data_IF_659949397038
#
_entry.id   IF_659949397038
#
_cell.length_a   1.000
_cell.length_b   1.000
_cell.length_c   1.000
_cell.angle_alpha   90.00
_cell.angle_beta   90.00
_cell.angle_gamma   90.00
#
_symmetry.space_group_name_H-M   'P 1'
#
loop_
_entity.id
_entity.type
_entity.pdbx_description
1 polymer ?
#
# COMPACT_ATOMS: atom_id res chain seq x y z
N UNK A 1 3.59 21.96 -2.99
CA UNK A 1 4.46 20.90 -3.32
C UNK A 1 5.42 20.95 -4.58
N UNK A 2 5.03 21.37 -5.58
CA UNK A 2 6.43 21.44 -6.26
C UNK A 2 7.54 22.93 -5.51
N UNK A 3 6.84 23.59 -5.02
CA UNK A 3 6.93 24.95 -4.74
C UNK A 3 8.35 24.42 -3.21
N UNK A 4 7.92 23.46 -2.30
CA UNK A 4 8.06 22.79 -1.34
C UNK A 4 9.28 22.06 -1.86
N UNK A 5 9.07 20.93 -2.92
CA UNK A 5 10.35 20.24 -3.43
C UNK A 5 11.37 20.62 -3.79
N UNK A 6 11.60 22.49 -4.14
CA UNK A 6 12.76 22.82 -4.80
C UNK A 6 13.57 23.14 -2.80
N UNK A 7 13.05 22.73 -1.91
CA UNK A 7 13.78 22.80 -0.65
C UNK A 7 14.55 21.72 -0.19
N UNK A 8 14.03 20.62 -0.80
CA UNK A 8 14.17 19.26 -0.59
C UNK A 8 15.77 18.77 -0.37
N UNK A 9 16.97 19.74 -1.05
CA UNK A 9 17.79 19.58 -1.19
C UNK A 9 18.67 20.12 0.45
N UNK A 10 17.74 20.97 0.82
CA UNK A 10 18.27 21.35 2.32
C UNK A 10 17.80 20.65 3.48
N UNK A 11 16.28 19.79 3.57
CA UNK A 11 15.56 19.57 4.18
C UNK A 11 15.40 18.18 4.09
N UNK A 12 16.04 17.25 3.13
CA UNK A 12 15.27 16.07 2.69
C UNK A 12 15.38 15.41 4.17
N UNK A 13 16.18 14.83 5.16
CA UNK A 13 16.80 14.52 6.65
C UNK A 13 15.41 14.60 6.99
N UNK A 14 15.20 16.06 7.46
CA UNK A 14 14.15 16.72 8.34
C UNK A 14 13.21 16.37 7.98
N UNK A 15 12.68 16.04 6.33
CA UNK A 15 11.06 15.47 5.83
C UNK A 15 11.19 14.07 5.91
N UNK A 16 12.13 13.30 5.78
CA UNK A 16 12.01 11.92 6.09
C UNK A 16 11.83 11.73 7.89
N UNK A 17 12.09 12.50 8.89
CA UNK A 17 12.32 12.35 10.20
C UNK A 17 11.53 12.76 10.59
N UNK A 18 10.56 13.86 10.09
CA UNK A 18 9.22 13.93 10.09
C UNK A 18 8.27 13.40 9.44
N UNK A 19 8.41 12.34 8.46
CA UNK A 19 7.62 11.59 7.85
C UNK A 19 7.51 10.29 9.03
N UNK A 20 8.43 10.13 9.53
CA UNK A 20 8.71 8.88 10.71
C UNK A 20 7.70 9.22 11.83
N UNK A 21 8.00 10.43 12.42
CA UNK A 21 6.79 10.89 13.65
C UNK A 21 5.72 11.27 13.36
N UNK A 22 4.90 11.82 12.25
CA UNK A 22 3.95 11.71 11.61
C UNK A 22 3.39 10.26 11.54
N UNK A 23 3.77 9.28 10.87
CA UNK A 23 3.24 8.00 10.37
C UNK A 23 3.00 7.23 11.92
N UNK A 24 3.95 7.15 12.88
CA UNK A 24 3.53 6.64 13.94
C UNK A 24 2.34 6.97 14.66
N UNK A 25 1.96 8.66 14.61
CA UNK A 25 1.02 9.11 15.25
C UNK A 25 -0.18 9.32 14.56
N UNK A 26 0.25 9.15 13.43
CA UNK A 26 -1.27 8.65 12.68
C UNK A 26 -1.62 7.17 12.38
N UNK A 27 -1.07 6.39 12.97
CA UNK A 27 -1.33 5.09 13.04
C UNK A 27 -2.04 4.85 14.59
N UNK A 28 -1.93 5.49 15.66
CA UNK A 28 -2.13 5.78 16.87
C UNK A 28 -3.60 6.40 17.24
N UNK A 29 -3.25 7.33 16.72
CA UNK A 29 -4.46 8.61 16.37
C UNK A 29 -5.73 7.74 15.98
N UNK A 30 -5.64 7.08 14.47
CA UNK A 30 -6.57 6.46 13.64
C UNK A 30 -7.29 5.19 14.21
N UNK A 31 -6.45 4.83 15.25
CA UNK A 31 -7.25 3.74 16.22
C UNK A 31 -7.63 4.07 17.00
N UNK A 32 -7.46 5.31 17.68
CA UNK A 32 -7.98 5.60 18.89
C UNK A 32 -9.81 6.82 18.13
N UNK A 33 -9.34 7.32 17.02
CA UNK A 33 -10.65 8.40 16.63
C UNK A 33 -11.27 7.35 16.20
N UNK A 34 -11.26 6.51 15.20
CA UNK A 34 -11.89 5.41 14.97
C UNK A 34 -13.00 4.38 15.60
N UNK A 35 -12.26 4.35 16.84
CA UNK A 35 -13.21 3.64 17.77
C UNK A 35 -14.07 4.93 18.55
N UNK A 36 -13.69 6.19 19.14
CA UNK A 36 -14.10 6.90 19.28
C UNK A 36 -15.02 7.45 18.88
N UNK A 37 -15.63 7.64 17.97
CA UNK A 37 -16.19 8.60 16.60
C UNK A 37 -16.72 9.72 17.21
N UNK A 38 -15.82 10.99 17.78
CA UNK A 38 -15.83 11.84 17.91
C UNK A 38 -17.09 12.92 17.63
N UNK A 39 -17.70 13.29 18.03
CA UNK A 39 -18.71 14.29 17.68
C UNK A 39 -18.40 15.69 18.25
N UNK A 40 -19.69 16.91 17.63
CA UNK A 40 -19.54 18.34 18.51
C UNK A 40 -18.53 19.21 17.67
N UNK A 41 -18.19 20.04 18.09
CA UNK A 41 -17.08 21.40 18.05
C UNK A 41 -16.40 20.46 17.91
N UNK A 42 -16.05 20.10 19.06
CA UNK A 42 -14.79 19.84 19.45
C UNK A 42 -14.51 18.24 18.55
N UNK A 43 -15.03 17.48 18.13
CA UNK A 43 -14.68 16.29 17.48
C UNK A 43 -14.92 16.77 16.37
N UNK A 44 -15.46 17.99 15.53
CA UNK A 44 -15.08 18.10 13.98
C UNK A 44 -13.72 19.14 14.39
N UNK A 45 -12.89 19.42 15.10
CA UNK A 45 -11.91 19.78 15.34
C UNK A 45 -10.36 18.73 15.39
N UNK A 46 -10.97 16.83 15.82
CA UNK A 46 -10.15 16.52 16.02
C UNK A 46 -10.44 15.65 14.48
N UNK A 47 -11.67 15.75 14.10
CA UNK A 47 -11.40 14.90 12.91
C UNK A 47 -10.42 15.77 11.80
N UNK A 48 -10.47 16.76 11.87
CA UNK A 48 -9.55 17.95 11.09
C UNK A 48 -8.28 17.71 11.02
N UNK A 49 -7.63 17.71 12.48
CA UNK A 49 -6.50 17.46 12.83
C UNK A 49 -6.28 16.23 12.32
N UNK A 50 -6.97 15.28 12.16
CA UNK A 50 -6.51 13.94 11.71
C UNK A 50 -6.12 13.91 10.13
N UNK A 51 -6.91 14.57 9.71
CA UNK A 51 -7.10 14.74 8.39
C UNK A 51 -6.09 15.24 7.93
N UNK A 52 -5.35 16.39 8.53
CA UNK A 52 -4.78 17.16 8.05
C UNK A 52 -2.76 16.52 8.29
N UNK A 53 -3.18 15.99 9.47
CA UNK A 53 -2.09 14.83 10.09
C UNK A 53 -1.63 13.13 8.32
N UNK A 54 -2.60 13.03 8.32
CA UNK A 54 -2.55 12.16 7.24
C UNK A 54 -2.08 12.58 5.65
N UNK A 55 -2.90 13.70 5.27
CA UNK A 55 -1.95 14.55 3.95
C UNK A 55 -1.14 14.87 4.23
N UNK A 56 -0.58 15.47 5.24
CA UNK A 56 0.87 15.82 5.70
C UNK A 56 1.70 14.58 5.15
N UNK A 57 1.61 13.87 6.30
CA UNK A 57 2.48 12.52 6.17
C UNK A 57 2.53 11.81 4.85
N UNK A 58 1.55 11.89 4.02
CA UNK A 58 1.37 11.65 2.46
C UNK A 58 2.27 12.51 1.89
N UNK A 59 2.36 13.61 2.10
CA UNK A 59 3.32 14.65 0.93
C UNK A 59 4.81 14.42 1.57
N UNK A 60 5.35 14.57 3.22
CA UNK A 60 6.34 13.98 3.77
C UNK A 60 6.84 12.80 3.19
N UNK A 61 6.11 11.76 3.20
CA UNK A 61 6.43 10.47 2.30
C UNK A 61 7.28 10.87 1.04
N UNK A 62 6.70 11.49 -0.15
CA UNK A 62 7.01 11.79 -0.91
C UNK A 62 8.34 12.69 -0.84
N UNK A 63 8.47 13.62 -0.41
CA UNK A 63 9.65 14.35 0.08
C UNK A 63 10.86 14.17 0.40
N UNK A 64 10.51 13.37 2.15
CA UNK A 64 11.76 13.08 2.27
C UNK A 64 12.47 11.85 1.65
N UNK A 65 11.33 10.95 0.57
CA UNK A 65 12.28 9.90 0.41
C UNK A 65 12.94 10.17 -1.25
N UNK A 66 12.81 11.45 -1.71
CA UNK A 66 13.77 12.23 -3.11
C UNK A 66 15.04 12.74 -2.75
N UNK A 67 15.27 12.87 -1.42
CA UNK A 67 16.76 13.05 -1.23
C UNK A 67 17.77 11.76 -1.22
N UNK A 68 17.17 10.77 -1.30
CA UNK A 68 17.97 9.34 -1.13
C UNK A 68 18.87 9.33 0.41
N UNK A 69 18.81 10.72 1.11
CA UNK A 69 19.50 10.60 2.35
C UNK A 69 20.04 9.52 2.89
N UNK A 70 21.55 8.63 2.98
CA UNK A 70 21.04 7.48 3.26
C UNK A 70 21.38 7.28 5.08
N UNK A 71 22.10 8.83 5.40
CA UNK A 71 22.59 8.88 6.97
C UNK A 71 21.25 9.27 7.40
N UNK A 72 20.54 9.93 7.20
CA UNK A 72 19.16 10.48 7.78
C UNK A 72 18.31 8.92 7.78
N UNK A 73 18.57 8.27 6.57
CA UNK A 73 17.43 7.00 6.50
C UNK A 73 18.48 5.48 7.59
N UNK A 74 19.44 5.98 7.73
CA UNK A 74 20.55 4.79 8.96
C UNK A 74 20.11 5.32 9.95
N UNK A 75 20.12 6.77 10.57
CA UNK A 75 19.56 6.99 11.70
C UNK A 75 17.91 6.78 11.99
N UNK A 76 17.19 7.19 11.11
CA UNK A 76 15.90 6.51 11.10
C UNK A 76 15.64 5.30 11.72
N UNK A 77 16.58 4.26 10.87
CA UNK A 77 16.12 2.74 10.90
C UNK A 77 17.33 2.15 12.47
N UNK A 78 18.00 3.29 12.56
CA UNK A 78 18.95 2.82 14.13
C UNK A 78 17.52 3.12 15.70
N UNK A 79 17.65 4.81 15.52
CA UNK A 79 16.41 4.96 16.55
C UNK A 79 14.99 4.52 16.49
N UNK A 80 14.78 4.05 15.84
CA UNK A 80 13.43 3.20 16.17
C UNK A 80 13.77 1.69 15.94
N UNK A 81 14.61 1.40 17.22
CA UNK A 81 15.20 0.27 17.77
C UNK A 81 13.66 -0.83 18.10
N UNK A 82 13.60 -1.97 17.11
CA UNK A 82 12.82 -3.06 17.17
C UNK A 82 11.55 -3.02 16.07
N UNK A 83 11.50 -1.95 15.77
CA UNK A 83 10.29 -1.28 14.25
C UNK A 83 10.88 -2.92 13.37
N UNK A 84 9.91 -2.94 12.58
CA UNK A 84 9.60 -3.75 11.46
C UNK A 84 9.37 -2.92 10.77
N UNK A 85 10.16 -1.47 10.72
CA UNK A 85 9.10 -0.60 10.32
C UNK A 85 9.79 -0.62 8.46
N UNK A 86 8.62 -1.02 8.03
CA UNK A 86 8.12 -1.17 6.40
C UNK A 86 8.15 0.39 5.92
N UNK A 87 9.23 1.34 5.56
CA UNK A 87 8.77 2.28 5.40
C UNK A 87 7.12 2.94 5.13
N UNK A 88 6.84 2.18 4.11
CA UNK A 88 5.25 2.48 3.68
C UNK A 88 4.17 2.22 4.32
N UNK A 89 4.28 1.13 5.31
CA UNK A 89 3.65 0.84 6.43
C UNK A 89 2.37 1.66 7.16
N UNK A 90 2.73 3.18 7.38
CA UNK A 90 1.94 4.44 7.70
C UNK A 90 0.83 4.73 6.90
N UNK A 91 1.26 4.76 6.02
CA UNK A 91 0.60 4.88 4.73
C UNK A 91 0.12 4.05 4.17
N UNK A 92 0.43 2.72 4.25
CA UNK A 92 -0.04 1.54 3.80
C UNK A 92 -1.30 0.91 4.33
N UNK A 93 -1.35 1.13 6.20
CA UNK A 93 -1.94 0.99 7.24
C UNK A 93 -3.35 1.08 7.31
N UNK A 94 -3.32 2.46 6.15
CA UNK A 94 -4.45 3.43 6.43
C UNK A 94 -5.55 2.85 5.64
N UNK A 95 -5.02 1.83 4.77
CA UNK A 95 -6.18 0.86 3.59
C UNK A 95 -6.89 1.96 2.24
N UNK A 96 -6.12 3.45 2.80
CA UNK A 96 -6.87 4.00 1.09
C UNK A 96 -5.83 4.39 0.01
N UNK A 97 -6.08 4.00 -0.80
CA UNK A 97 -5.74 4.24 -2.57
C UNK A 97 -4.37 4.71 -2.56
N UNK A 98 -4.83 6.33 -2.70
CA UNK A 98 -4.11 7.38 -2.48
C UNK A 98 -2.97 7.86 -1.37
N UNK A 99 -3.17 7.17 -0.34
CA UNK A 99 -2.23 6.65 0.73
C UNK A 99 -0.85 5.69 0.15
N UNK A 100 -1.35 4.94 0.06
CA UNK A 100 -0.89 3.83 -0.24
C UNK A 100 0.06 3.68 -1.37
N UNK A 101 -0.63 4.49 -2.67
CA UNK A 101 0.40 4.06 -3.46
C UNK A 101 2.17 5.41 -3.17
N UNK A 102 1.50 6.52 -2.40
CA UNK A 102 2.42 7.76 -2.37
C UNK A 102 3.67 6.45 -1.29
N UNK A 103 2.88 5.84 -0.38
CA UNK A 103 4.25 5.00 0.79
C UNK A 103 4.92 4.03 -0.14
N UNK A 104 3.82 3.25 -0.86
CA UNK A 104 4.97 2.65 -2.10
C UNK A 104 5.58 3.27 -2.96
N UNK A 105 5.43 4.43 -3.75
CA UNK A 105 6.14 5.21 -4.26
C UNK A 105 7.33 5.40 -3.49
N UNK A 106 7.16 6.17 -2.43
CA UNK A 106 8.44 6.47 -1.61
C UNK A 106 9.49 5.41 -1.37
N UNK A 107 8.95 3.88 -0.72
CA UNK A 107 9.58 2.95 -0.70
C UNK A 107 10.42 2.61 -1.77
N UNK A 108 9.74 2.60 -3.70
CA UNK A 108 10.43 2.47 -4.46
C UNK A 108 11.48 2.91 -5.19
N UNK A 109 11.36 4.51 -4.39
CA UNK A 109 12.61 5.79 -4.50
C UNK A 109 13.68 5.52 -3.56
N UNK A 110 13.41 5.05 -2.32
CA UNK A 110 14.59 4.52 -1.43
C UNK A 110 15.61 3.62 -2.48
N UNK A 111 14.74 2.24 -2.59
CA UNK A 111 15.08 1.37 -3.62
C UNK A 111 16.07 0.41 -2.78
N UNK A 112 17.67 0.31 -3.38
CA UNK A 112 18.59 -0.69 -2.43
C UNK A 112 18.51 0.16 -1.03
N UNK A 113 18.46 0.86 -0.38
CA UNK A 113 18.07 1.56 0.98
C UNK A 113 17.14 1.14 1.82
N UNK A 114 15.99 0.16 1.48
CA UNK A 114 15.12 -0.19 2.14
C UNK A 114 15.38 -1.46 2.05
N UNK A 115 15.53 -2.18 0.84
CA UNK A 115 15.24 -3.72 0.17
C UNK A 115 15.51 -4.49 1.38
N UNK A 116 16.74 -4.75 1.88
CA UNK A 116 16.97 -5.35 3.41
C UNK A 116 15.97 -5.54 4.03
N UNK A 117 15.42 -4.39 4.80
CA UNK A 117 14.25 -4.06 6.08
C UNK A 117 13.04 -5.14 5.03
N UNK A 118 12.41 -4.87 4.20
CA UNK A 118 11.25 -5.53 3.09
C UNK A 118 11.91 -6.92 3.00
N UNK A 119 12.88 -7.73 2.19
CA UNK A 119 13.60 -9.00 2.20
C UNK A 119 13.15 -9.40 3.84
N UNK A 120 13.64 -9.01 4.64
CA UNK A 120 13.39 -9.43 6.34
C UNK A 120 11.88 -9.24 6.75
N UNK A 121 11.20 -8.20 6.47
CA UNK A 121 9.93 -8.07 6.57
C UNK A 121 9.24 -10.12 5.84
N UNK A 122 9.64 -9.49 4.67
CA UNK A 122 9.04 -11.03 3.92
C UNK A 122 8.77 -12.16 4.13
N UNK A 123 9.98 -12.36 5.05
CA UNK A 123 10.13 -14.04 5.86
C UNK A 123 9.75 -13.75 7.36
N UNK A 124 9.50 -12.61 8.06
CA UNK A 124 8.77 -12.62 9.09
C UNK A 124 7.19 -12.08 9.37
N UNK A 125 6.38 -11.71 8.53
CA UNK A 125 5.74 -11.03 8.53
C UNK A 125 4.36 -11.90 9.23
N UNK A 126 3.91 -11.89 10.47
CA UNK A 126 2.16 -12.28 11.23
C UNK A 126 1.48 -12.48 10.81
N UNK A 127 0.80 -11.12 10.25
CA UNK A 127 -0.27 -10.80 9.39
C UNK A 127 -0.41 -10.38 8.41
N UNK A 128 -1.39 -10.98 7.26
CA UNK A 128 -1.75 -10.59 6.11
C UNK A 128 -1.31 -9.51 5.57
N UNK A 129 -2.00 -7.86 6.23
CA UNK A 129 -1.61 -6.66 5.89
C UNK A 129 -0.01 -6.34 5.73
N UNK A 130 0.46 -6.83 7.16
CA UNK A 130 1.87 -6.48 6.95
C UNK A 130 2.37 -7.02 5.83
N UNK A 131 2.53 -8.58 5.54
CA UNK A 131 2.61 -8.64 4.39
C UNK A 131 2.37 -8.21 2.88
N UNK A 132 1.12 -7.91 2.80
CA UNK A 132 0.48 -6.59 1.75
C UNK A 132 1.57 -5.38 1.45
N UNK A 133 1.44 -5.01 2.60
CA UNK A 133 2.74 -3.91 2.83
C UNK A 133 3.96 -3.94 2.11
N UNK A 134 4.45 -5.37 3.07
CA UNK A 134 5.82 -5.93 2.48
C UNK A 134 5.50 -5.94 0.76
N UNK A 135 4.55 -6.66 0.05
CA UNK A 135 4.69 -7.17 -1.34
C UNK A 135 4.44 -5.66 -2.00
N UNK A 136 3.44 -4.95 -1.83
CA UNK A 136 3.27 -3.32 -2.04
C UNK A 136 4.83 -2.73 -2.32
N UNK A 137 5.75 -2.80 -1.34
CA UNK A 137 6.88 -2.17 -1.21
C UNK A 137 7.75 -2.61 -2.40
N UNK A 138 8.02 -4.16 -2.45
CA UNK A 138 9.23 -4.27 -3.20
C UNK A 138 8.27 -4.79 -4.62
N UNK A 139 7.12 -4.80 -5.19
CA UNK A 139 6.82 -4.29 -6.16
C UNK A 139 6.87 -3.01 -6.89
N UNK A 140 7.00 -2.18 -5.94
CA UNK A 140 6.99 -0.84 -6.25
C UNK A 140 9.13 -0.37 -6.19
N UNK A 141 9.50 -1.03 -5.44
CA UNK A 141 11.28 -1.04 -5.34
C UNK A 141 11.60 -1.58 -7.09
N UNK A 142 11.10 -2.74 -7.20
CA UNK A 142 11.38 -3.81 -8.53
C UNK A 142 10.92 -3.18 -10.21
N UNK A 143 9.87 -2.52 -9.70
CA UNK A 143 9.33 -1.54 -11.11
C UNK A 143 9.74 -0.50 -11.25
N UNK A 144 10.45 0.20 -10.33
CA UNK A 144 11.40 1.48 -10.39
C UNK A 144 13.09 1.33 -10.40
N UNK A 145 13.48 0.21 -9.80
CA UNK A 145 14.97 -0.25 -9.88
C UNK A 145 15.32 -1.94 -10.78
N UNK A 146 15.15 -1.67 -12.28
CA UNK A 146 15.49 -2.93 -13.11
C UNK A 146 16.68 -4.08 -12.55
N UNK A 147 17.53 -3.48 -11.96
CA UNK A 147 18.52 -4.39 -11.49
C UNK A 147 18.29 -5.55 -10.37
N UNK A 148 17.33 -5.52 -9.27
CA UNK A 148 16.29 -5.29 -8.10
C UNK A 148 15.82 -6.68 -8.42
N UNK A 149 14.69 -6.53 -9.77
CA UNK A 149 13.49 -6.95 -10.10
C UNK A 149 13.98 -8.48 -10.01
N UNK A 150 14.76 -9.45 -10.51
CA UNK A 150 15.02 -10.48 -10.76
C UNK A 150 14.91 -11.25 -8.97
N UNK A 151 15.80 -10.44 -8.24
CA UNK A 151 16.22 -10.83 -6.82
C UNK A 151 15.09 -10.83 -6.16
N UNK A 152 14.06 -9.57 -6.22
CA UNK A 152 12.76 -9.78 -5.34
C UNK A 152 11.66 -10.44 -6.06
N UNK A 153 11.44 -10.99 -7.29
CA UNK A 153 11.06 -12.20 -8.15
C UNK A 153 11.08 -13.40 -7.63
N UNK A 154 12.57 -13.88 -7.43
CA UNK A 154 12.63 -14.89 -6.22
C UNK A 154 12.04 -14.63 -4.79
N UNK A 155 12.33 -13.26 -4.44
CA UNK A 155 11.89 -13.77 -3.30
C UNK A 155 10.34 -13.26 -2.87
N UNK A 156 10.21 -12.75 -3.38
CA UNK A 156 8.21 -13.16 -3.39
C UNK A 156 7.86 -14.75 -3.56
N UNK A 157 8.37 -14.87 -4.60
CA UNK A 157 7.79 -16.40 -5.08
C UNK A 157 8.30 -17.69 -4.22
N UNK A 158 9.24 -17.19 -3.46
CA UNK A 158 9.43 -18.65 -2.16
C UNK A 158 8.59 -18.02 -1.03
N UNK A 159 8.32 -16.61 -0.88
CA UNK A 159 7.51 -16.27 0.45
C UNK A 159 6.18 -16.93 0.81
N UNK A 160 5.55 -18.04 -0.11
CA UNK A 160 4.53 -18.70 0.43
C UNK A 160 5.02 -19.91 1.18
N UNK A 161 6.18 -20.52 0.96
CA UNK A 161 7.18 -21.85 1.59
C UNK A 161 8.62 -21.27 2.73
N UNK A 162 8.44 -19.88 3.11
CA UNK A 162 9.71 -19.25 3.62
C UNK A 162 9.28 -18.51 4.95
N UNK A 163 9.57 -18.99 6.12
CA UNK A 163 9.19 -18.13 6.57
C UNK A 163 10.36 -18.57 8.08
N UNK A 164 10.44 -17.77 9.00
CA UNK A 164 11.82 -17.54 9.89
C UNK A 164 11.12 -17.83 11.24
N UNK A 165 10.18 -17.37 11.84
CA UNK A 165 9.43 -17.10 12.81
C UNK A 165 8.25 -17.73 13.16
N UNK A 166 8.13 -18.58 13.91
CA UNK A 166 6.73 -19.75 13.77
C UNK A 166 5.58 -19.26 13.87
N UNK A 167 5.22 -17.72 13.55
CA UNK A 167 4.07 -16.83 13.49
C UNK A 167 4.09 -16.59 12.42
N UNK A 168 4.99 -16.54 11.79
CA UNK A 168 4.73 -16.47 10.17
C UNK A 168 4.89 -17.70 9.61
N UNK A 169 4.70 -18.75 9.90
CA UNK A 169 4.46 -20.44 9.62
C UNK A 169 3.09 -20.09 9.37
N UNK A 170 2.39 -20.05 11.34
CA UNK A 170 1.43 -20.46 10.94
C UNK A 170 0.37 -19.38 10.12
N UNK A 171 0.85 -17.93 9.90
CA UNK A 171 -0.28 -17.17 8.66
C UNK A 171 0.08 -17.95 7.41
N UNK A 172 1.35 -18.23 6.59
CA UNK A 172 1.71 -19.23 5.49
C UNK A 172 0.55 -20.57 5.70
N UNK A 173 0.73 -21.14 6.43
CA UNK A 173 -0.49 -22.37 7.01
C UNK A 173 -1.99 -21.72 6.66
N UNK A 174 -2.40 -21.16 7.41
CA UNK A 174 -3.65 -20.59 7.60
C UNK A 174 -4.27 -19.49 6.23
N UNK A 175 -3.32 -19.36 5.56
CA UNK A 175 -3.75 -18.42 4.02
C UNK A 175 -2.50 -18.58 3.52
N UNK A 176 -2.84 -20.21 2.82
CA UNK A 176 -2.03 -20.46 1.98
C UNK A 176 -2.16 -19.98 0.58
N UNK A 177 -3.27 -20.23 0.18
CA UNK A 177 -4.14 -19.83 -1.37
C UNK A 177 -3.73 -18.38 -1.60
N UNK A 178 -3.96 -17.17 -0.46
CA UNK A 178 -4.40 -16.02 -0.67
C UNK A 178 -2.43 -15.38 -0.73
N UNK A 179 -2.05 -16.23 0.07
CA UNK A 179 -0.25 -15.61 -0.02
C UNK A 179 -0.02 -15.94 -1.27
N UNK A 180 0.05 -17.27 -1.70
CA UNK A 180 0.30 -17.58 -2.93
C UNK A 180 0.19 -17.17 -4.34
N UNK A 181 -1.48 -16.44 -4.49
CA UNK A 181 -1.99 -15.84 -4.85
C UNK A 181 -1.44 -14.90 -5.53
N UNK A 182 -1.37 -13.67 -4.14
CA UNK A 182 -0.66 -12.09 -4.42
C UNK A 182 0.68 -12.32 -4.27
N UNK A 183 1.54 -13.68 -4.13
CA UNK A 183 3.05 -13.49 -4.58
C UNK A 183 2.96 -13.59 -6.00
N UNK A 184 2.18 -14.49 -6.57
CA UNK A 184 2.41 -14.69 -8.08
C UNK A 184 1.93 -13.69 -8.53
N UNK A 185 0.96 -12.68 -8.36
CA UNK A 185 0.56 -11.84 -9.01
C UNK A 185 1.36 -10.49 -8.59
N UNK A 186 2.05 -10.28 -7.67
CA UNK A 186 3.11 -9.60 -7.62
C UNK A 186 4.39 -9.31 -8.52
N UNK A 187 4.69 -10.79 -8.74
CA UNK A 187 5.86 -11.78 -9.62
C UNK A 187 5.57 -11.48 -11.35
N UNK A 188 4.27 -11.34 -11.51
CA UNK A 188 3.75 -11.15 -12.56
C UNK A 188 3.81 -9.79 -13.07
N UNK A 189 3.22 -8.79 -11.88
CA UNK A 189 3.34 -7.40 -12.24
C UNK A 189 4.98 -6.42 -12.49
N UNK A 190 5.65 -7.35 -11.90
CA UNK A 190 7.18 -7.28 -12.06
C UNK A 190 7.86 -7.17 -13.23
N UNK A 191 7.06 -7.64 -14.50
CA UNK A 191 7.44 -8.21 -15.85
C UNK A 191 6.41 -7.44 -16.73
N UNK A 192 5.18 -7.13 -16.10
CA UNK A 192 4.18 -6.32 -16.86
C UNK A 192 4.64 -5.43 -17.47
N UNK A 193 4.12 -4.63 -19.09
CA UNK A 193 4.06 -4.09 -19.81
C UNK A 193 3.71 -2.53 -19.11
N UNK A 194 4.86 -1.68 -18.80
CA UNK A 194 4.69 -0.20 -18.61
C UNK A 194 3.18 0.23 -19.39
N UNK A 195 2.99 -0.06 -20.28
CA UNK A 195 2.02 0.72 -21.33
C UNK A 195 1.10 -0.02 -21.34
N UNK A 196 0.61 -1.37 -21.35
CA UNK A 196 -0.54 -1.86 -20.42
C UNK A 196 -0.97 -1.41 -19.39
N UNK A 197 0.01 -1.38 -18.75
CA UNK A 197 -0.60 -0.75 -17.32
C UNK A 197 -0.94 1.06 -17.12
N UNK A 198 -0.28 1.81 -18.12
CA UNK A 198 -0.53 2.85 -18.32
C UNK A 198 -1.93 3.11 -19.04
N UNK A 199 -2.67 2.04 -19.82
CA UNK A 199 -3.93 2.49 -20.36
C UNK A 199 -4.84 1.56 -19.44
N UNK A 200 -4.33 0.68 -18.83
CA UNK A 200 -5.47 0.06 -17.52
C UNK A 200 -5.64 1.23 -16.63
N UNK A 201 -4.50 1.91 -16.16
CA UNK A 201 -5.13 3.05 -14.84
C UNK A 201 -5.61 4.28 -15.75
N UNK A 202 -5.33 4.75 -16.94
CA UNK A 202 -6.18 5.57 -17.92
C UNK A 202 -8.04 5.21 -17.97
N UNK A 203 -8.45 4.05 -18.44
CA UNK A 203 -9.91 3.04 -18.15
C UNK A 203 -10.04 2.80 -16.99
N UNK A 204 -9.54 2.82 -15.92
CA UNK A 204 -9.53 2.79 -14.64
C UNK A 204 -10.15 4.55 -14.32
N UNK A 205 -10.14 5.06 -14.59
CA UNK A 205 -9.40 6.94 -14.58
C UNK A 205 -11.14 7.20 -15.41
N UNK A 206 -11.61 6.69 -16.50
CA UNK A 206 -12.76 6.89 -17.22
C UNK A 206 -13.81 6.55 -16.31
N UNK A 207 -14.06 5.37 -16.09
CA UNK A 207 -15.38 4.70 -15.65
C UNK A 207 -15.35 5.48 -14.17
N UNK A 208 -14.39 6.05 -13.84
CA UNK A 208 -14.42 6.91 -12.33
C UNK A 208 -15.08 8.63 -13.18
N UNK A 209 -14.85 8.94 -13.85
CA UNK A 209 -15.34 10.34 -14.23
C UNK A 209 -16.32 10.41 -15.13
N UNK A 210 -16.64 9.25 -15.65
CA UNK A 210 -18.29 9.17 -16.97
C UNK A 210 -18.60 7.63 -16.41
N UNK A 211 -19.43 7.05 -15.63
CA UNK A 211 -19.87 5.52 -15.63
C UNK A 211 -20.53 4.78 -17.59
N UNK A 212 -20.53 5.91 -18.18
CA UNK A 212 -21.48 5.67 -19.41
C UNK A 212 -20.90 6.45 -20.83
N UNK A 213 -19.35 6.99 -21.08
CA UNK A 213 -19.10 7.92 -22.06
C UNK A 213 -17.64 6.60 -22.13
N UNK A 214 -17.49 7.27 -23.57
CA UNK A 214 -16.04 6.73 -24.55
C UNK A 214 -15.30 7.58 -23.66
N UNK A 215 -13.83 7.08 -24.26
CA UNK A 215 -12.56 8.25 -24.08
C UNK A 215 -12.74 9.33 -24.61
N UNK A 216 -12.59 10.41 -23.74
CA UNK A 216 -12.49 11.85 -23.99
C UNK A 216 -10.99 12.02 -25.10
N UNK A 217 -11.06 11.55 -26.55
CA UNK A 217 -9.92 11.57 -27.57
C UNK A 217 -9.45 12.86 -27.27
N UNK A 218 -9.68 13.77 -27.50
CA UNK A 218 -9.26 15.20 -27.77
C UNK A 218 -9.16 16.87 -26.47
N UNK A 219 -8.99 16.32 -25.99
CA UNK A 219 -8.88 17.01 -24.11
C UNK A 219 -7.73 16.54 -23.63
N UNK A 220 -7.03 17.17 -23.69
CA UNK A 220 -5.33 17.34 -23.08
C UNK A 220 -5.94 17.04 -20.99
N UNK A 221 -6.37 17.72 -21.06
CA UNK A 221 -7.01 18.11 -19.46
C UNK A 221 -7.92 17.35 -18.74
N UNK A 222 -9.01 16.25 -19.36
CA UNK A 222 -9.38 15.32 -19.34
C UNK A 222 -8.84 14.33 -19.60
N UNK A 223 -7.83 13.84 -20.29
CA UNK A 223 -6.88 12.83 -20.32
C UNK A 223 -5.97 12.99 -18.93
N UNK A 224 -5.23 13.74 -18.45
CA UNK A 224 -4.91 13.78 -17.04
C UNK A 224 -5.54 14.01 -15.67
N UNK A 225 -6.63 14.28 -16.11
CA UNK A 225 -7.84 13.89 -15.07
C UNK A 225 -8.55 12.46 -15.14
N UNK A 226 -8.53 11.60 -16.16
CA UNK A 226 -8.54 10.29 -16.36
C UNK A 226 -7.93 9.87 -15.23
N UNK A 227 -6.42 10.02 -15.82
CA UNK A 227 -5.49 9.56 -15.46
C UNK A 227 -4.82 9.71 -14.16
N UNK A 228 -5.34 10.87 -13.28
CA UNK A 228 -4.82 11.11 -11.99
C UNK A 228 -6.14 10.91 -10.93
N UNK A 229 -7.14 10.86 -11.27
CA UNK A 229 -8.25 10.31 -10.50
C UNK A 229 -7.89 9.45 -9.88
N UNK A 230 -7.75 7.94 -9.92
CA UNK A 230 -7.60 6.70 -9.63
C UNK A 230 -6.46 6.82 -8.49
N UNK A 231 -5.31 7.43 -8.64
CA UNK A 231 -4.48 8.47 -7.48
C UNK A 231 -4.83 9.07 -6.86
N UNK A 232 -5.85 9.51 -6.67
CA UNK A 232 -6.44 10.16 -5.56
C UNK A 232 -8.13 9.73 -4.90
N UNK A 233 -8.02 8.49 -5.27
CA UNK A 233 -9.22 7.79 -4.93
C UNK A 233 -9.24 7.59 -3.22
N UNK A 234 -9.88 7.69 -2.32
CA UNK A 234 -10.21 7.81 -0.97
C UNK A 234 -11.19 6.72 -0.31
N UNK A 235 -10.92 5.84 -1.19
CA UNK A 235 -11.37 4.28 -1.40
C UNK A 235 -10.36 3.36 -0.53
N UNK A 236 -11.26 2.18 -0.19
CA UNK A 236 -10.56 1.10 0.21
C UNK A 236 -9.75 0.49 -0.56
N UNK A 237 -8.60 0.45 -0.47
CA UNK A 237 -7.66 -0.33 -1.40
C UNK A 237 -7.24 -1.69 -0.94
N UNK A 238 -7.03 -2.52 -0.05
CA UNK A 238 -7.01 -3.51 0.78
C UNK A 238 -8.12 -4.46 1.51
N UNK A 239 -8.85 -4.12 1.54
CA UNK A 239 -9.94 -5.13 3.06
C UNK A 239 -10.37 -6.57 1.98
N UNK A 240 -9.99 -6.11 1.08
CA UNK A 240 -10.66 -7.53 0.07
C UNK A 240 -9.29 -8.06 -0.97
N UNK A 241 -9.79 -8.86 -1.53
CA UNK A 241 -9.04 -9.36 -2.82
C UNK A 241 -9.00 -8.38 -4.00
N UNK A 242 -10.24 -8.22 -4.50
CA UNK A 242 -10.39 -7.43 -6.01
C UNK A 242 -9.79 -6.37 -5.59
N UNK A 243 -10.05 -5.65 -4.40
CA UNK A 243 -9.28 -3.98 -3.80
C UNK A 243 -7.98 -4.39 -3.89
N UNK A 244 -7.35 -5.13 -3.28
CA UNK A 244 -5.94 -5.72 -3.05
C UNK A 244 -5.20 -5.42 -4.53
N UNK A 245 -5.90 -6.68 -5.86
CA UNK A 245 -5.41 -6.50 -7.02
C UNK A 245 -5.38 -5.06 -7.81
N UNK A 246 -6.38 -4.54 -7.51
CA UNK A 246 -6.83 -2.93 -8.20
C UNK A 246 -5.19 -1.85 -7.80
N UNK A 247 -5.17 -2.10 -6.04
CA UNK A 247 -3.65 -1.49 -5.99
C UNK A 247 -2.84 -1.68 -6.36
N UNK A 248 -2.51 -3.28 -6.29
CA UNK A 248 -1.23 -3.91 -6.91
C UNK A 248 -0.55 -3.07 -8.49
N UNK A 249 -1.78 -3.48 -9.17
CA UNK A 249 -2.04 -2.50 -10.76
C UNK A 249 -1.40 -1.13 -10.67
N UNK A 250 -2.33 -0.28 -9.45
CA UNK A 250 -2.06 1.20 -9.50
C UNK A 250 -0.39 1.13 -9.12
N UNK A 251 0.21 0.50 -8.18
CA UNK A 251 1.87 0.20 -7.50
C UNK A 251 2.49 0.03 -8.78
N UNK A 252 2.30 -1.01 -9.31
CA UNK A 252 2.89 -1.15 -10.50
C UNK A 252 2.98 0.10 -11.96
N UNK A 253 2.11 0.34 -12.15
CA UNK A 253 1.64 1.67 -13.35
C UNK A 253 2.49 2.82 -12.55
N UNK A 254 2.23 2.78 -11.29
CA UNK A 254 2.65 4.46 -11.08
C UNK A 254 4.19 4.66 -10.11
N UNK A 255 4.37 3.03 -9.66
CA UNK A 255 5.46 3.29 -8.59
C UNK A 255 7.29 3.86 -9.74
N UNK A 256 7.16 4.21 -10.74
CA UNK A 256 8.24 4.37 -11.78
C UNK A 256 7.99 6.17 -12.24
N UNK A 257 6.97 6.25 -11.82
CA UNK A 257 6.70 7.73 -12.02
C UNK A 257 6.94 8.87 -11.17
N UNK A 258 6.95 10.20 -12.23
CA UNK A 258 7.19 11.25 -11.01
C UNK A 258 6.12 11.59 -10.11
N UNK A 259 6.26 11.81 -8.82
CA UNK A 259 5.89 12.25 -7.80
C UNK A 259 4.98 13.39 -7.67
N UNK A 260 4.68 13.79 -8.69
CA UNK A 260 3.58 14.76 -9.15
C UNK A 260 2.42 14.01 -9.84
N UNK A 261 2.30 13.44 -10.13
CA UNK A 261 1.34 12.46 -10.40
C UNK A 261 0.43 12.25 -9.61
N UNK A 262 0.42 11.93 -8.24
CA UNK A 262 0.18 12.21 -7.15
C UNK A 262 -0.90 13.58 -6.89
N UNK A 263 -1.27 14.52 -7.91
CA UNK A 263 -1.89 15.58 -8.01
C UNK A 263 -2.60 16.06 -8.46
N UNK A 264 -3.89 16.91 -9.00
CA UNK A 264 -4.68 16.91 -9.95
C UNK A 264 -3.76 18.24 -10.04
N UNK A 265 -3.67 18.22 -11.66
CA UNK A 265 -3.14 19.71 -12.46
C UNK A 265 -3.91 20.87 -11.82
N UNK A 266 -2.60 22.03 -12.26
CA UNK A 266 -3.05 23.16 -11.18
C UNK A 266 -4.41 24.18 -11.57
N UNK A 267 -4.35 23.81 -13.35
CA UNK A 267 -5.66 24.37 -13.55
C UNK A 267 -6.39 23.56 -13.23
N UNK A 268 -6.95 22.47 -12.40
CA UNK A 268 -8.39 21.62 -11.88
C UNK A 268 -8.51 22.15 -10.57
N UNK A 269 -7.44 22.43 -10.02
CA UNK A 269 -7.73 22.48 -8.51
C UNK A 269 -8.37 23.44 -7.63
N UNK A 270 -9.14 24.44 -8.57
CA UNK A 270 -9.62 25.60 -8.07
C UNK A 270 -11.30 25.49 -8.42
N UNK A 271 -11.24 24.21 -9.58
CA UNK A 271 -12.73 23.84 -9.95
C UNK A 271 -12.88 22.89 -9.17
N UNK A 272 -12.00 21.96 -8.90
CA UNK A 272 -12.33 20.40 -8.10
C UNK A 272 -12.29 20.54 -7.05
N UNK A 273 -11.90 21.98 -6.05
CA UNK A 273 -12.21 21.94 -4.91
C UNK A 273 -13.25 21.93 -3.77
N UNK A 274 -12.96 20.76 -3.27
CA UNK A 274 -14.00 20.03 -2.35
C UNK A 274 -13.63 20.80 -0.63
N UNK A 275 -14.84 21.20 -0.24
CA UNK A 275 -14.06 21.81 0.97
C UNK A 275 -14.27 20.62 2.22
N UNK A 276 -13.08 20.62 3.17
CA UNK A 276 -13.31 19.68 4.00
C UNK A 276 -14.97 19.57 4.98
N UNK A 277 -15.28 18.23 5.14
CA UNK A 277 -16.24 18.09 6.05
C UNK A 277 -15.49 16.74 6.97
N UNK A 278 -16.48 16.85 8.14
CA UNK A 278 -16.02 15.52 8.86
C UNK A 278 -16.31 14.10 8.10
N UNK A 279 -17.10 13.98 7.47
CA UNK A 279 -17.74 12.72 6.92
C UNK A 279 -16.43 12.45 5.81
N UNK A 280 -15.57 13.61 5.29
CA UNK A 280 -14.62 13.00 4.43
C UNK A 280 -12.95 12.20 5.48
N UNK A 281 -13.19 12.72 6.53
CA UNK A 281 -12.19 11.81 7.81
C UNK A 281 -12.86 10.69 8.17
N UNK A 282 -14.10 10.22 8.17
CA UNK A 282 -14.69 8.95 8.80
C UNK A 282 -14.82 8.60 7.38
N UNK A 283 -14.98 8.49 6.36
CA UNK A 283 -14.95 7.67 4.91
C UNK A 283 -13.60 7.44 5.18
N UNK A 284 -12.10 7.63 5.40
CA UNK A 284 -10.63 7.37 5.02
C UNK A 284 -10.51 6.59 6.73
N UNK A 285 -11.43 6.41 7.28
CA UNK A 285 -10.96 5.46 9.30
C UNK A 285 -11.64 4.12 8.45
N UNK A 286 -12.90 4.22 7.51
CA UNK A 286 -13.12 2.51 7.32
C UNK A 286 -12.65 1.42 6.90
N UNK A 287 -11.59 1.70 5.88
CA UNK A 287 -10.81 1.24 5.59
C UNK A 287 -9.62 0.85 6.54
N UNK A 288 -9.00 1.25 6.95
CA UNK A 288 -8.37 1.50 8.46
C UNK A 288 -8.52 0.74 9.46
N UNK A 289 -9.90 0.94 10.08
CA UNK A 289 -10.77 -0.32 10.76
C UNK A 289 -10.96 -1.75 9.77
N UNK A 290 -11.24 -1.67 9.07
CA UNK A 290 -10.97 -3.31 8.48
C UNK A 290 -9.47 -3.98 8.44
N UNK A 291 -8.37 -3.04 8.16
CA UNK A 291 -6.94 -3.69 8.03
C UNK A 291 -6.70 -4.01 9.64
N UNK A 292 -6.89 -3.20 10.47
CA UNK A 292 -7.23 -3.00 11.84
C UNK A 292 -7.42 -4.70 12.74
N UNK A 293 -9.07 -4.75 12.02
CA UNK A 293 -9.60 -5.78 12.59
C UNK A 293 -9.14 -7.02 11.89
N UNK A 294 -8.47 -7.51 11.04
CA UNK A 294 -8.08 -8.62 9.98
C UNK A 294 -6.45 -8.65 10.88
N UNK A 295 -6.09 -7.51 11.48
CA UNK A 295 -4.77 -7.68 11.93
C UNK A 295 -4.82 -8.46 13.36
N UNK A 296 -5.72 -8.36 13.99
CA UNK A 296 -6.35 -8.71 15.68
C UNK A 296 -6.78 -10.30 14.99
N UNK A 297 -7.06 -10.73 14.25
CA UNK A 297 -8.01 -12.00 14.19
C UNK A 297 -6.78 -12.91 13.96
N UNK A 298 -6.96 -13.68 15.06
CA UNK A 298 -5.99 -15.29 15.31
C UNK A 298 -5.91 -15.97 13.90
N UNK A 299 -4.99 -16.26 13.58
CA UNK A 299 -5.35 -16.83 11.74
C UNK A 299 -5.78 -18.68 12.81
N UNK A 300 -7.07 -18.58 12.20
CA UNK A 300 -7.68 -19.73 12.75
C UNK A 300 -7.38 -20.68 11.93
N UNK A 301 -6.36 -22.13 12.66
CA UNK A 301 -6.23 -23.08 11.77
C UNK A 301 -7.85 -23.44 10.97
N UNK A 302 -7.23 -23.75 9.51
CA UNK A 302 -8.37 -24.32 8.53
C UNK A 302 -8.30 -26.09 9.23
N UNK A 303 -9.60 -26.20 9.34
CA UNK A 303 -10.13 -27.60 10.10
C UNK A 303 -9.12 -28.49 9.22
N UNK A 304 -8.32 -29.25 10.14
CA UNK A 304 -7.46 -30.42 9.54
C UNK A 304 -8.04 -31.41 8.62
N UNK A 305 -8.38 -31.65 7.26
CA UNK A 305 -8.98 -32.54 6.37
C UNK A 305 -8.82 -33.69 7.28
N UNK A 306 -9.59 -34.44 7.69
CA UNK A 306 -9.40 -35.43 8.56
C UNK A 306 -8.75 -36.88 7.61
N UNK A 307 -7.91 -37.94 7.60
CA UNK A 307 -7.27 -38.19 6.54
C UNK A 307 -8.51 -39.47 5.81
N UNK A 308 -9.53 -39.62 6.62
CA UNK A 308 -11.00 -39.85 5.53
C UNK A 308 -11.58 -38.85 5.10
N UNK A 309 -11.89 -37.94 5.10
CA UNK A 309 -12.73 -36.68 4.68
C UNK A 309 -12.59 -36.77 2.54
N UNK A 310 -13.54 -36.35 1.90
CA UNK A 310 -13.18 -36.20 0.78
C UNK A 310 -11.97 -34.57 0.79
N UNK A 311 -11.36 -35.19 -0.30
CA UNK A 311 -10.25 -34.56 -0.46
C UNK A 311 -10.48 -33.48 -1.09
N UNK A 312 -10.21 -32.05 -0.69
CA UNK A 312 -10.57 -30.47 -0.89
C UNK A 312 -9.54 -30.38 -2.70
N UNK A 313 -8.80 -31.32 -3.43
CA UNK A 313 -8.91 -30.97 -4.57
C UNK A 313 -9.74 -31.37 -5.49
N UNK A 314 -11.22 -31.81 -4.77
CA UNK A 314 -11.84 -32.40 -5.92
C UNK A 314 -11.87 -33.54 -6.99
N UNK A 315 -11.30 -34.41 -6.24
CA UNK A 315 -11.07 -35.76 -6.88
C UNK A 315 -11.96 -37.08 -6.71
N UNK A 316 -12.92 -36.61 -5.69
CA UNK A 316 -14.01 -37.75 -5.34
C UNK A 316 -13.27 -38.85 -4.15
N UNK A 317 -11.88 -38.38 -3.78
CA UNK A 317 -11.63 -39.25 -3.36
C UNK A 317 -11.27 -39.20 -1.67
N UNK A 318 -10.84 -40.23 -0.83
CA UNK A 318 -10.30 -39.59 0.78
C UNK A 318 -9.11 -39.39 0.72
N UNK A 319 -8.84 -38.18 1.32
CA UNK A 319 -7.44 -37.16 1.71
C UNK A 319 -6.54 -38.26 1.77
N UNK A 320 -6.34 -39.38 3.05
CA UNK A 320 -5.59 -40.50 3.16
C UNK A 320 -4.67 -40.93 1.23
N UNK A 321 -5.71 -41.36 0.09
CA UNK A 321 -5.51 -41.67 -0.82
C UNK A 321 -4.93 -40.83 -2.27
N UNK A 322 -5.38 -39.52 -1.84
CA UNK A 322 -5.26 -38.48 -2.91
C UNK A 322 -4.49 -37.70 -2.78
N UNK A 323 -4.25 -35.99 -1.69
CA UNK A 323 -3.22 -34.91 -1.36
C UNK A 323 -2.70 -35.51 -0.04
N UNK A 324 -2.62 -36.46 0.67
CA UNK A 324 -2.61 -36.71 1.90
C UNK A 324 -1.77 -38.49 1.54
N UNK A 325 -1.41 -38.80 0.39
CA UNK A 325 -0.90 -40.11 0.38
C UNK A 325 0.87 -40.10 0.54
#
# INVERSE_FOLDING_TARGET
FLEIAELEPLFGGSFLTTYAAMGAELLEAGTIIGRARPRGARGKAILHDYWNLLHATGHLALLGSMARDRDAYAQLSESVAGSRAALSFPLVGTGVVAFILKGAWAAGRLGKLVMPAYKRALAEDVALYDLFDTLIALLAIGTRTRGLRAEIRKAVLAAPSRAETTEARRLREGAEKEIRLTCQLTADLLDADPDLLEQDLFALGQRVFDPSAAPPEDDPLARDLARTLPLMARTDGLSDGRKLVSTLHLVAATAAGPPEQFYLPRALLTKLRDPWRPAHTLQILEPRAAVERHQRRPVVRAQSVGRNDPCPCGSGEKWKRCCGG
#
